data_IF_488178100321
#
_entry.id   IF_488178100321
#
_cell.length_a   1.000
_cell.length_b   1.000
_cell.length_c   1.000
_cell.angle_alpha   90.00
_cell.angle_beta   90.00
_cell.angle_gamma   90.00
#
_symmetry.space_group_name_H-M   'P 1'
#
loop_
_entity.id
_entity.type
_entity.pdbx_description
1 polymer ?
#
# COMPACT_ATOMS: atom_id res chain seq x y z
N UNK A 1 -30.80 -14.17 7.10
CA UNK A 1 -30.40 -13.60 5.67
C UNK A 1 -29.61 -14.42 5.41
N UNK A 2 -29.71 -14.75 3.77
CA UNK A 2 -28.30 -15.57 3.36
C UNK A 2 -27.26 -14.61 3.24
N UNK A 3 -26.23 -15.62 4.30
CA UNK A 3 -24.98 -14.77 3.81
C UNK A 3 -24.24 -15.50 2.91
N UNK A 4 -23.53 -15.02 2.42
CA UNK A 4 -22.05 -16.45 1.31
C UNK A 4 -21.01 -16.15 1.93
N UNK A 5 -20.76 -15.86 2.81
CA UNK A 5 -19.22 -16.10 3.75
C UNK A 5 -19.30 -17.03 4.91
N UNK A 6 -18.57 -17.82 4.53
CA UNK A 6 -18.29 -18.85 5.65
C UNK A 6 -17.47 -18.45 7.19
N UNK A 7 -18.20 -18.89 7.81
CA UNK A 7 -17.38 -18.95 9.22
C UNK A 7 -15.83 -18.98 9.17
N UNK A 8 -15.07 -19.63 8.62
CA UNK A 8 -13.58 -19.94 8.62
C UNK A 8 -12.79 -18.53 7.80
N UNK A 9 -13.99 -17.95 6.97
CA UNK A 9 -13.83 -17.00 5.71
C UNK A 9 -13.54 -15.37 6.74
N UNK A 10 -14.60 -15.78 7.65
CA UNK A 10 -15.29 -14.79 8.60
C UNK A 10 -13.63 -14.52 10.01
N UNK A 11 -13.72 -16.02 10.27
CA UNK A 11 -12.56 -15.53 11.44
C UNK A 11 -11.05 -15.14 10.82
N UNK A 12 -10.81 -15.57 9.68
CA UNK A 12 -9.21 -15.28 8.87
C UNK A 12 -9.72 -13.40 8.65
N UNK A 13 -10.40 -13.06 8.21
CA UNK A 13 -10.91 -11.95 8.29
C UNK A 13 -10.66 -11.14 9.87
N UNK A 14 -11.71 -11.18 10.30
CA UNK A 14 -11.70 -10.99 11.87
C UNK A 14 -10.40 -10.56 12.41
N UNK A 15 -9.86 -12.10 12.71
CA UNK A 15 -8.04 -12.21 13.66
C UNK A 15 -7.27 -11.60 12.67
N UNK A 16 -7.39 -11.15 11.29
CA UNK A 16 -6.39 -10.78 10.04
C UNK A 16 -5.10 -11.74 10.34
N UNK A 17 -6.02 -12.99 9.72
CA UNK A 17 -4.94 -14.06 9.81
C UNK A 17 -4.77 -14.66 8.25
N UNK A 18 -5.28 -14.25 7.15
CA UNK A 18 -5.63 -14.08 5.85
C UNK A 18 -4.09 -13.87 4.76
N UNK A 19 -3.62 -14.36 4.02
CA UNK A 19 -2.77 -13.93 3.29
C UNK A 19 -3.26 -13.68 1.70
N UNK A 20 -4.13 -13.45 1.85
CA UNK A 20 -4.72 -13.31 0.47
C UNK A 20 -6.09 -12.67 0.67
N UNK A 21 -6.95 -11.58 1.61
CA UNK A 21 -7.64 -10.74 1.58
C UNK A 21 -8.71 -11.09 0.70
N UNK A 22 -8.01 -10.43 -1.01
CA UNK A 22 -8.63 -9.95 -2.03
C UNK A 22 -9.79 -11.50 -2.33
N UNK A 23 -9.23 -12.56 -1.61
CA UNK A 23 -10.14 -14.14 -2.36
C UNK A 23 -11.58 -13.93 -1.16
N UNK A 24 -11.86 -13.32 -0.22
CA UNK A 24 -12.82 -13.05 0.45
C UNK A 24 -13.52 -11.63 0.60
N UNK A 25 -12.79 -10.59 0.60
CA UNK A 25 -13.12 -8.86 0.38
C UNK A 25 -13.75 -8.66 -0.59
N UNK A 26 -14.23 -7.71 -1.49
CA UNK A 26 -14.44 -7.27 -2.70
C UNK A 26 -14.80 -7.74 -3.07
N UNK A 27 -15.63 -7.43 -4.31
CA UNK A 27 -16.87 -8.31 -5.44
C UNK A 27 -16.50 -9.64 -5.73
N UNK A 28 -17.33 -10.60 -5.46
CA UNK A 28 -17.31 -11.68 -5.91
C UNK A 28 -18.26 -12.08 -6.96
N UNK A 29 -18.37 -13.39 -7.81
CA UNK A 29 -19.39 -13.81 -8.35
C UNK A 29 -19.61 -15.38 -7.29
N UNK A 30 -21.06 -15.43 -7.20
CA UNK A 30 -21.21 -16.39 -6.55
C UNK A 30 -22.26 -17.47 -6.89
N UNK A 31 -22.17 -18.54 -6.50
CA UNK A 31 -23.69 -19.35 -6.95
C UNK A 31 -24.35 -20.18 -5.60
N UNK A 32 -25.77 -19.15 -5.38
CA UNK A 32 -27.04 -19.76 -4.65
C UNK A 32 -27.86 -20.31 -5.51
N UNK A 33 -28.19 -21.85 -5.08
CA UNK A 33 -29.07 -22.28 -5.96
C UNK A 33 -29.19 -22.66 -7.11
N UNK A 34 -28.06 -22.81 -7.73
CA UNK A 34 -27.73 -22.84 -8.97
C UNK A 34 -27.87 -21.49 -9.64
N UNK A 35 -28.48 -19.93 -9.46
CA UNK A 35 -28.79 -18.66 -9.63
C UNK A 35 -27.02 -17.99 -9.38
N UNK A 36 -26.40 -17.35 -9.96
CA UNK A 36 -25.10 -16.61 -9.94
C UNK A 36 -25.63 -15.34 -9.39
N UNK A 37 -25.25 -14.96 -8.10
CA UNK A 37 -25.27 -13.90 -6.83
C UNK A 37 -24.17 -13.14 -7.07
N UNK A 38 -23.99 -11.55 -7.21
CA UNK A 38 -22.80 -11.24 -6.45
C UNK A 38 -22.87 -10.89 -5.18
N UNK A 39 -21.72 -11.40 -4.50
CA UNK A 39 -21.37 -10.98 -3.28
C UNK A 39 -20.54 -9.81 -2.82
N UNK A 40 -20.54 -8.86 -2.54
CA UNK A 40 -19.86 -7.85 -2.01
C UNK A 40 -19.33 -7.83 -0.38
N UNK A 41 -18.28 -7.83 -0.11
CA UNK A 41 -17.95 -7.78 1.13
C UNK A 41 -16.82 -6.51 1.65
N UNK A 42 -16.93 -6.03 2.49
CA UNK A 42 -15.88 -4.85 3.20
C UNK A 42 -15.83 -4.81 4.78
N UNK A 43 -14.58 -4.93 5.13
CA UNK A 43 -14.29 -4.58 6.61
C UNK A 43 -13.86 -3.59 6.62
N UNK A 44 -14.37 -3.32 7.50
CA UNK A 44 -14.82 -1.47 7.84
C UNK A 44 -14.85 -1.80 9.78
N UNK A 45 -13.71 -2.18 10.20
CA UNK A 45 -13.70 -1.83 12.30
C UNK A 45 -14.39 -0.63 12.37
N UNK A 46 -15.26 -0.71 13.58
CA UNK A 46 -16.20 0.51 13.96
C UNK A 46 -16.93 1.10 13.25
N UNK A 47 -17.28 0.94 12.17
CA UNK A 47 -18.49 1.33 11.18
C UNK A 47 -19.74 0.60 11.79
N UNK A 48 -20.58 1.95 11.79
CA UNK A 48 -21.74 1.66 12.22
C UNK A 48 -22.68 0.88 10.85
N UNK A 49 -22.65 1.22 9.74
CA UNK A 49 -23.43 0.88 8.79
C UNK A 49 -22.54 0.52 7.39
N UNK A 50 -22.70 0.28 6.20
CA UNK A 50 -21.80 0.22 5.09
C UNK A 50 -23.47 0.23 3.57
N UNK A 51 -23.12 0.92 2.97
CA UNK A 51 -23.94 1.21 2.06
C UNK A 51 -23.08 1.01 0.50
N UNK A 52 -23.18 0.60 -0.48
CA UNK A 52 -22.89 0.07 -1.62
C UNK A 52 -23.51 0.98 -2.35
N UNK A 53 -22.49 1.76 -3.14
CA UNK A 53 -23.39 3.19 -3.98
C UNK A 53 -22.58 2.42 -6.12
N UNK A 54 -23.48 2.86 -7.03
CA UNK A 54 -23.07 2.15 -8.13
C UNK A 54 -23.81 1.51 -8.74
N UNK A 55 -24.87 0.59 -8.40
CA UNK A 55 -25.89 0.01 -8.89
C UNK A 55 -27.56 1.01 -8.98
N UNK A 56 -27.82 0.67 -9.95
CA UNK A 56 -29.70 1.71 -10.02
C UNK A 56 -30.29 2.10 -8.88
N UNK A 57 -29.81 1.46 -7.64
CA UNK A 57 -30.09 1.88 -5.95
C UNK A 57 -29.27 1.12 -5.34
N UNK A 58 -28.78 2.07 -4.29
CA UNK A 58 -27.47 1.75 -3.36
C UNK A 58 -28.22 0.58 -2.37
N UNK A 59 -27.59 -0.14 -1.93
CA UNK A 59 -28.05 -1.22 -1.29
C UNK A 59 -27.04 -1.27 0.01
N UNK A 60 -27.85 -1.43 1.32
CA UNK A 60 -27.20 -1.15 2.51
C UNK A 60 -26.32 -2.79 2.84
N UNK A 61 -25.40 -2.95 2.92
CA UNK A 61 -24.74 -4.36 3.66
C UNK A 61 -25.77 -4.79 4.97
N UNK A 62 -26.05 -5.66 5.27
CA UNK A 62 -25.74 -6.98 6.09
C UNK A 62 -24.22 -6.73 7.13
N UNK A 63 -24.78 -5.98 8.03
CA UNK A 63 -23.17 -6.54 9.29
C UNK A 63 -23.09 -7.90 9.59
N UNK A 64 -22.65 -8.72 8.77
CA UNK A 64 -21.63 -10.15 9.50
C UNK A 64 -21.52 -10.47 10.33
N UNK A 65 -20.46 -9.99 11.34
CA UNK A 65 -19.85 -9.85 12.40
C UNK A 65 -19.34 -8.64 12.86
N UNK A 66 -19.89 -8.52 14.52
CA UNK A 66 -19.97 -6.98 15.15
C UNK A 66 -18.98 -6.40 14.75
N UNK A 67 -17.81 -6.68 14.73
CA UNK A 67 -16.20 -6.28 14.43
C UNK A 67 -16.06 -5.51 13.41
N UNK A 68 -17.01 -5.20 12.54
CA UNK A 68 -17.11 -4.45 11.56
C UNK A 68 -17.13 -5.59 9.74
N UNK A 69 -17.49 -6.51 9.99
CA UNK A 69 -17.75 -7.10 8.25
C UNK A 69 -19.12 -7.21 8.28
N UNK A 70 -19.24 -6.67 6.98
CA UNK A 70 -20.13 -6.80 5.71
C UNK A 70 -20.54 -7.12 4.88
N UNK A 71 -21.70 -7.67 4.04
CA UNK A 71 -21.69 -7.62 3.16
C UNK A 71 -23.23 -7.52 2.57
N UNK A 72 -23.50 -7.18 1.24
CA UNK A 72 -24.25 -7.23 0.16
C UNK A 72 -24.65 -8.19 -0.80
N UNK A 73 -25.69 -8.56 -0.73
CA UNK A 73 -25.48 -9.92 -2.03
C UNK A 73 -26.69 -9.72 -3.10
N UNK A 74 -26.30 -9.12 -4.37
CA UNK A 74 -27.12 -9.20 -5.56
C UNK A 74 -27.35 -10.30 -6.08
N UNK A 75 -29.25 -10.71 -6.00
CA UNK A 75 -29.87 -11.85 -7.53
C UNK A 75 -29.79 -10.85 -8.29
N UNK A 76 -29.64 -11.82 -9.53
CA UNK A 76 -29.99 -11.24 -11.06
C UNK A 76 -28.96 -10.12 -11.56
N UNK A 77 -27.71 -9.97 -11.15
CA UNK A 77 -26.46 -9.68 -11.58
C UNK A 77 -25.14 -10.52 -11.95
N UNK A 78 -24.73 -10.88 -12.89
CA UNK A 78 -23.95 -12.02 -13.57
C UNK A 78 -22.72 -11.54 -13.37
N UNK A 79 -22.65 -9.75 -13.71
CA UNK A 79 -21.30 -8.99 -14.22
C UNK A 79 -20.63 -8.60 -12.74
N UNK A 80 -19.03 -8.48 -12.34
CA UNK A 80 -18.80 -7.10 -11.82
C UNK A 80 -19.06 -5.91 -12.10
N UNK A 81 -19.23 -5.36 -11.66
CA UNK A 81 -19.24 -3.91 -11.73
C UNK A 81 -18.64 -2.47 -10.51
N UNK A 82 -18.35 -1.61 -11.35
CA UNK A 82 -17.81 -0.59 -10.38
C UNK A 82 -18.71 0.09 -9.52
N UNK A 83 -18.30 0.16 -7.98
CA UNK A 83 -18.57 0.55 -7.01
C UNK A 83 -18.32 1.28 -5.83
N UNK A 84 -18.70 2.40 -4.91
CA UNK A 84 -18.04 2.47 -3.92
C UNK A 84 -18.83 2.15 -2.45
N UNK A 85 -18.08 2.31 -1.53
CA UNK A 85 -18.57 2.15 -0.44
C UNK A 85 -19.09 3.36 0.35
N UNK A 86 -19.83 3.56 0.87
CA UNK A 86 -20.77 4.84 1.92
C UNK A 86 -20.42 4.04 2.99
N UNK A 87 -19.63 4.50 3.77
CA UNK A 87 -19.31 3.97 5.54
C UNK A 87 -20.02 4.99 6.08
N UNK A 88 -20.77 4.64 6.97
CA UNK A 88 -21.22 5.35 8.27
C UNK A 88 -20.90 5.11 9.63
N UNK A 89 -20.14 5.91 10.57
CA UNK A 89 -19.53 5.92 11.80
C UNK A 89 -20.28 5.83 12.75
N UNK A 90 -20.29 5.51 13.65
CA UNK A 90 -20.54 5.59 15.50
C UNK A 90 -21.31 7.30 15.68
N UNK A 91 -20.56 7.82 15.28
CA UNK A 91 -20.62 9.66 15.47
C UNK A 91 -21.41 10.33 14.42
N UNK A 92 -21.89 9.37 13.30
CA UNK A 92 -23.19 10.00 12.14
C UNK A 92 -22.14 10.87 11.32
N UNK A 93 -21.09 10.51 10.96
CA UNK A 93 -19.92 11.17 10.19
C UNK A 93 -20.14 9.85 9.02
N UNK A 94 -19.82 10.32 7.79
CA UNK A 94 -20.15 9.22 6.47
C UNK A 94 -18.66 10.02 6.19
N UNK A 95 -18.36 8.56 5.38
CA UNK A 95 -17.12 8.60 4.27
C UNK A 95 -17.64 8.54 3.34
N UNK A 96 -17.46 8.07 1.45
CA UNK A 96 -17.23 7.36 0.42
C UNK A 96 -16.27 6.92 0.08
N UNK A 97 -15.44 6.08 -0.03
CA UNK A 97 -14.71 5.48 -0.77
C UNK A 97 -14.58 4.75 -2.23
N UNK A 98 -13.43 4.75 -2.56
CA UNK A 98 -13.60 3.28 -3.92
C UNK A 98 -12.69 2.16 -3.00
N UNK A 99 -13.68 1.39 -3.04
CA UNK A 99 -12.93 -0.64 -2.39
C UNK A 99 -11.69 -0.73 -3.13
N UNK A 100 -10.79 -1.00 -2.24
CA UNK A 100 -9.23 -1.24 -2.39
C UNK A 100 -9.40 -2.74 -2.91
N UNK A 101 -10.29 -3.23 -2.39
CA UNK A 101 -10.67 -5.13 -2.52
C UNK A 101 -11.04 -5.48 -3.54
N UNK A 102 -11.61 -4.84 -4.49
CA UNK A 102 -12.12 -5.05 -5.77
C UNK A 102 -11.13 -5.11 -7.21
N UNK A 103 -9.92 -4.15 -6.91
CA UNK A 103 -9.10 -4.15 -7.41
C UNK A 103 -7.62 -5.23 -8.32
N UNK A 104 -7.77 -5.50 -9.14
CA UNK A 104 -6.92 -6.13 -9.68
C UNK A 104 -5.76 -6.57 -8.93
N UNK A 105 -4.66 -7.15 -9.02
CA UNK A 105 -3.02 -7.10 -8.56
C UNK A 105 -2.72 -6.08 -9.65
N UNK A 106 -1.57 -4.86 -9.44
CA UNK A 106 -0.71 -4.33 -10.06
C UNK A 106 0.44 -4.78 -10.45
N UNK A 107 1.22 -5.98 -9.77
CA UNK A 107 1.83 -6.51 -10.19
C UNK A 107 2.13 -7.35 -11.37
N UNK A 108 2.49 -7.70 -12.40
CA UNK A 108 2.10 -9.06 -13.46
C UNK A 108 3.38 -9.38 -13.43
N UNK A 109 2.79 -10.59 -13.60
CA UNK A 109 3.79 -11.73 -13.89
C UNK A 109 4.93 -11.76 -14.17
N UNK A 110 4.90 -11.28 -15.37
CA UNK A 110 6.52 -10.88 -16.27
C UNK A 110 7.36 -10.24 -15.14
N UNK A 111 6.99 -9.28 -14.39
CA UNK A 111 7.63 -8.60 -13.47
C UNK A 111 7.76 -9.50 -12.12
N UNK A 112 7.02 -10.34 -11.52
CA UNK A 112 7.20 -11.32 -10.94
C UNK A 112 8.46 -12.51 -11.43
N UNK A 113 8.44 -12.87 -12.62
CA UNK A 113 9.54 -13.53 -12.85
C UNK A 113 10.28 -13.15 -12.90
N UNK A 114 10.68 -11.59 -13.53
CA UNK A 114 12.14 -11.52 -13.56
C UNK A 114 12.49 -10.87 -11.93
N UNK A 115 11.62 -10.59 -10.89
CA UNK A 115 12.15 -10.20 -9.51
C UNK A 115 12.63 -12.02 -8.61
N UNK A 116 11.82 -13.12 -9.42
CA UNK A 116 12.77 -14.42 -9.11
C UNK A 116 13.69 -14.73 -9.46
N UNK A 117 13.94 -14.42 -10.73
CA UNK A 117 15.42 -14.80 -11.38
C UNK A 117 16.39 -13.61 -10.53
N UNK A 118 16.23 -12.29 -10.03
CA UNK A 118 17.29 -11.58 -9.96
C UNK A 118 17.55 -10.73 -10.74
N UNK A 119 16.95 -10.78 -12.04
CA UNK A 119 17.34 -10.01 -13.36
C UNK A 119 16.57 -8.32 -13.61
N UNK A 120 16.06 -8.29 -12.98
CA UNK A 120 14.71 -6.96 -12.98
C UNK A 120 15.92 -5.90 -12.82
N UNK A 121 16.06 -5.06 -13.65
CA UNK A 121 17.08 -4.39 -13.51
C UNK A 121 16.31 -2.77 -13.22
N UNK A 122 15.07 -2.95 -13.48
CA UNK A 122 14.45 -1.19 -12.70
C UNK A 122 13.07 -1.94 -11.43
N UNK A 123 13.33 -2.54 -10.41
CA UNK A 123 12.75 -3.17 -9.26
C UNK A 123 11.78 -1.83 -8.90
N UNK A 124 12.75 -1.20 -8.57
CA UNK A 124 12.06 0.23 -7.35
C UNK A 124 11.04 0.72 -8.40
N UNK A 125 10.61 0.86 -9.88
CA UNK A 125 9.64 0.49 -10.65
C UNK A 125 8.36 0.33 -10.61
N UNK A 126 8.56 -0.58 -9.80
CA UNK A 126 7.36 -2.03 -9.77
C UNK A 126 7.53 -2.23 -8.06
N UNK A 127 8.58 -2.64 -7.30
CA UNK A 127 8.38 -3.36 -6.30
C UNK A 127 8.57 -2.23 -4.85
N UNK A 128 8.03 -1.17 -5.33
CA UNK A 128 8.07 0.25 -4.22
C UNK A 128 7.04 0.67 -3.79
N UNK A 129 6.38 1.48 -2.91
CA UNK A 129 5.42 2.39 -2.95
C UNK A 129 5.35 3.73 -3.51
N UNK A 130 4.32 3.67 -4.71
CA UNK A 130 4.08 4.62 -5.50
C UNK A 130 2.61 5.04 -5.72
N UNK A 131 2.92 6.47 -5.95
CA UNK A 131 1.77 7.37 -6.43
C UNK A 131 1.26 7.54 -7.80
N UNK A 132 0.08 6.96 -7.85
CA UNK A 132 -0.22 6.79 -9.19
C UNK A 132 -1.57 6.46 -9.72
N UNK A 133 -2.09 6.39 -10.97
CA UNK A 133 -3.42 6.09 -11.32
C UNK A 133 -3.62 4.58 -11.96
N UNK A 134 -4.45 3.70 -11.11
CA UNK A 134 -4.37 2.28 -11.91
C UNK A 134 -6.34 2.30 -11.76
N UNK A 135 -6.46 1.77 -12.83
CA UNK A 135 -8.27 1.29 -13.37
C UNK A 135 -8.72 2.22 -13.29
N UNK A 136 -8.45 3.78 -13.70
CA UNK A 136 -8.75 5.23 -13.31
C UNK A 136 -8.79 5.84 -12.19
N UNK A 137 -8.28 5.40 -11.29
CA UNK A 137 -8.46 6.00 -9.32
C UNK A 137 -7.08 6.70 -9.51
N UNK A 138 -6.68 7.43 -8.95
CA UNK A 138 -5.60 8.14 -8.33
C UNK A 138 -5.86 7.55 -6.74
N UNK A 139 -4.23 7.19 -6.82
CA UNK A 139 -4.29 6.29 -5.24
C UNK A 139 -2.42 5.81 -4.84
N UNK A 140 -2.27 5.28 -3.75
CA UNK A 140 -0.99 4.95 -3.66
C UNK A 140 -1.10 2.92 -3.79
N UNK A 141 -0.18 2.59 -4.50
CA UNK A 141 0.18 1.62 -4.76
C UNK A 141 1.46 1.08 -3.92
N UNK A 142 1.57 0.04 -2.80
CA UNK A 142 1.99 -0.32 -2.36
C UNK A 142 2.90 -1.81 -2.56
N UNK A 143 3.87 -2.02 -2.23
CA UNK A 143 4.26 -3.58 -2.37
C UNK A 143 5.44 -3.82 -1.44
N UNK A 144 5.96 -4.63 -0.91
CA UNK A 144 6.80 -5.45 -0.18
C UNK A 144 7.38 -6.53 -0.24
N UNK A 145 9.23 -7.15 -0.42
CA UNK A 145 9.68 -8.25 0.04
C UNK A 145 9.12 -8.68 0.80
N UNK A 146 8.46 -9.90 1.60
CA UNK A 146 7.93 -10.39 2.82
C UNK A 146 7.72 -11.90 2.42
N UNK A 147 8.46 -12.85 2.21
CA UNK A 147 8.02 -14.25 1.27
C UNK A 147 7.95 -15.02 2.85
N UNK A 148 8.74 -14.80 3.94
CA UNK A 148 8.11 -15.40 5.65
C UNK A 148 7.01 -14.96 6.22
N UNK A 149 6.62 -13.79 5.45
CA UNK A 149 5.49 -13.46 6.29
C UNK A 149 3.98 -14.14 6.03
N UNK A 150 3.33 -14.35 7.00
CA UNK A 150 1.83 -14.83 6.99
C UNK A 150 0.48 -13.83 6.74
N UNK A 151 1.24 -12.51 7.07
CA UNK A 151 0.45 -11.20 6.82
C UNK A 151 1.28 -9.89 6.87
N UNK A 152 0.85 -9.47 5.81
CA UNK A 152 1.65 -7.89 5.41
C UNK A 152 0.13 -7.31 5.49
N UNK A 153 0.41 -6.01 6.49
CA UNK A 153 -0.49 -4.90 6.20
C UNK A 153 -0.03 -3.36 5.87
N UNK A 154 -0.24 -2.62 5.32
CA UNK A 154 -0.13 -1.50 5.29
C UNK A 154 -0.90 -0.64 6.23
N UNK A 155 -0.13 0.40 7.34
CA UNK A 155 -0.09 1.31 8.47
C UNK A 155 0.21 2.63 8.18
N UNK A 156 -0.79 3.62 8.33
CA UNK A 156 -0.44 5.26 8.10
C UNK A 156 -2.09 5.90 9.07
N UNK A 157 -1.78 6.95 8.45
CA UNK A 157 -2.31 8.49 9.31
C UNK A 157 -3.80 7.69 8.27
N UNK A 158 -3.86 7.77 7.17
CA UNK A 158 -5.25 7.04 6.49
C UNK A 158 -6.00 5.75 7.23
N UNK A 159 -5.63 4.96 8.25
CA UNK A 159 -6.07 4.51 9.02
C UNK A 159 -5.61 4.38 9.83
N UNK A 160 -5.43 5.08 10.66
CA UNK A 160 -5.59 5.64 12.39
C UNK A 160 -4.24 4.13 12.87
N UNK A 161 -3.27 4.07 11.91
CA UNK A 161 -2.25 2.79 12.02
C UNK A 161 -2.96 1.90 12.60
N UNK A 162 -4.11 1.17 12.15
CA UNK A 162 -4.99 -0.33 12.37
C UNK A 162 -4.24 -0.91 11.01
N UNK A 163 -3.77 -2.32 11.06
CA UNK A 163 -3.40 -2.99 10.18
C UNK A 163 -4.59 -4.04 9.63
N UNK A 164 -5.59 -4.18 10.43
CA UNK A 164 -6.57 -4.84 10.02
C UNK A 164 -6.80 -4.19 9.07
N UNK A 165 -7.12 -2.89 8.56
CA UNK A 165 -8.04 -2.45 7.95
C UNK A 165 -7.10 -2.32 6.52
N UNK A 166 -6.36 -2.69 6.36
CA UNK A 166 -5.68 -2.69 4.90
C UNK A 166 -4.62 -3.69 4.92
N UNK A 167 -5.13 -4.95 4.71
CA UNK A 167 -4.14 -6.32 4.82
C UNK A 167 -3.74 -6.04 2.90
N UNK A 168 -2.70 -6.81 3.25
CA UNK A 168 -2.13 -7.04 1.41
C UNK A 168 -2.59 -8.13 1.17
N UNK A 169 -2.21 -8.58 -0.54
CA UNK A 169 -2.32 -9.77 -0.56
C UNK A 169 -1.14 -10.46 -1.10
N UNK A 170 -0.14 -11.23 -0.73
CA UNK A 170 0.49 -12.40 -0.94
C UNK A 170 0.55 -12.79 -2.83
N UNK A 171 1.43 -12.21 -3.40
CA UNK A 171 1.55 -12.93 -4.93
C UNK A 171 2.63 -14.12 -4.84
N UNK A 172 2.10 -15.59 -3.75
CA UNK A 172 2.11 -16.45 -4.13
C UNK A 172 3.50 -16.81 -3.82
N UNK A 173 4.44 -17.45 -4.97
CA UNK A 173 5.94 -17.96 -4.19
C UNK A 173 7.18 -16.91 -4.76
N UNK A 174 6.77 -15.92 -4.98
CA UNK A 174 7.34 -14.49 -5.09
C UNK A 174 7.80 -13.65 -3.74
N UNK A 175 6.54 -14.52 -2.96
CA UNK A 175 6.82 -14.14 -1.35
C UNK A 175 6.33 -12.16 -1.38
N UNK A 176 5.87 -11.66 -2.37
CA UNK A 176 5.72 -10.25 -2.57
C UNK A 176 3.97 -10.02 -2.12
N UNK A 177 3.98 -8.80 -1.12
CA UNK A 177 2.80 -8.34 -0.89
C UNK A 177 2.74 -7.09 -1.78
N UNK A 178 1.17 -6.89 -2.12
CA UNK A 178 0.47 -5.78 -2.77
C UNK A 178 -0.80 -5.47 -2.07
N UNK A 179 -1.00 -3.77 -2.77
CA UNK A 179 -2.69 -3.28 -2.53
C UNK A 179 -2.31 -2.32 -2.96
N UNK A 180 -3.13 -1.46 -3.81
CA UNK A 180 -3.01 -0.69 -4.38
C UNK A 180 -4.89 0.26 -3.10
N UNK A 181 -4.41 1.55 -2.73
CA UNK A 181 -5.34 2.23 -2.48
C UNK A 181 -5.63 3.61 -2.76
N UNK A 182 -6.92 3.56 -3.35
CA UNK A 182 -7.30 4.74 -4.12
C UNK A 182 -7.78 5.74 -3.20
N UNK A 183 -7.42 6.76 -3.51
CA UNK A 183 -7.99 8.67 -2.75
C UNK A 183 -6.46 8.79 -1.89
N UNK A 184 -5.27 7.73 -1.31
CA UNK A 184 -4.28 8.40 -1.17
C UNK A 184 -3.75 9.41 -2.07
N UNK A 185 -2.64 10.34 -1.06
CA UNK A 185 -2.25 11.37 -1.49
C UNK A 185 -0.81 11.33 -0.99
N UNK A 186 -0.07 12.00 -1.79
CA UNK A 186 0.99 12.07 -1.34
C UNK A 186 1.73 12.47 0.14
N UNK A 187 2.38 12.54 0.64
CA UNK A 187 3.11 13.11 2.09
C UNK A 187 2.41 12.40 3.30
N UNK A 188 1.77 11.47 2.79
CA UNK A 188 1.27 10.21 4.38
C UNK A 188 1.88 9.96 4.75
N UNK A 189 2.44 9.73 6.08
CA UNK A 189 3.20 8.42 6.58
C UNK A 189 2.41 7.19 6.62
N UNK A 190 3.65 6.18 6.46
CA UNK A 190 3.20 4.97 6.72
C UNK A 190 4.47 3.75 6.97
N UNK A 191 3.96 2.92 7.39
CA UNK A 191 5.11 1.49 7.89
C UNK A 191 4.49 0.17 6.86
N UNK A 192 4.68 -1.19 7.02
CA UNK A 192 4.43 -2.37 6.91
C UNK A 192 4.15 -2.87 8.83
N UNK A 193 3.05 -3.36 8.68
CA UNK A 193 2.52 -4.39 10.10
C UNK A 193 3.04 -5.73 9.03
N UNK A 194 3.76 -6.73 9.69
CA UNK A 194 4.26 -7.50 9.46
C UNK A 194 3.79 -8.78 10.88
N UNK A 195 3.24 -9.58 10.14
CA UNK A 195 3.01 -10.86 11.41
C UNK A 195 3.94 -12.19 10.48
N UNK A 196 4.58 -12.40 11.56
CA UNK A 196 5.82 -13.41 11.52
C UNK A 196 5.19 -14.80 11.42
N UNK A 197 5.97 -15.96 11.05
CA UNK A 197 5.34 -17.57 11.22
C UNK A 197 5.56 -17.49 12.75
N UNK A 198 6.08 -16.93 13.15
CA UNK A 198 6.02 -17.06 15.06
C UNK A 198 5.18 -16.62 15.80
N UNK A 199 3.98 -15.45 14.89
CA UNK A 199 2.81 -14.95 14.99
C UNK A 199 3.27 -13.87 15.90
N UNK A 200 4.50 -12.99 15.69
CA UNK A 200 5.13 -12.10 15.70
C UNK A 200 4.32 -10.79 15.46
N UNK A 201 3.77 -9.30 15.61
CA UNK A 201 3.48 -8.64 15.18
C UNK A 201 4.65 -7.43 15.10
N UNK A 202 5.29 -7.19 14.06
CA UNK A 202 6.38 -5.93 13.72
C UNK A 202 6.03 -5.07 12.63
N UNK A 203 5.91 -3.44 13.45
CA UNK A 203 6.14 -2.68 12.24
C UNK A 203 7.46 -2.43 11.77
N UNK A 204 7.48 -2.18 10.58
CA UNK A 204 8.80 -1.58 9.79
C UNK A 204 8.66 -0.88 9.07
N UNK A 205 9.87 0.28 8.40
CA UNK A 205 9.54 1.35 7.93
C UNK A 205 9.81 0.15 5.89
N UNK A 206 9.39 0.92 5.17
CA UNK A 206 9.94 0.18 3.54
C UNK A 206 11.18 0.34 3.46
N UNK A 207 11.97 -0.95 3.35
CA UNK A 207 13.02 -1.45 2.52
C UNK A 207 13.45 -0.40 1.32
N UNK A 208 12.47 -0.14 0.11
CA UNK A 208 12.54 0.55 -0.56
C UNK A 208 12.46 2.35 -1.34
N UNK A 209 11.86 2.77 0.73
CA UNK A 209 10.61 4.25 0.69
C UNK A 209 11.52 4.85 0.14
N UNK A 210 11.21 6.41 -0.84
CA UNK A 210 11.91 7.08 -1.71
C UNK A 210 12.24 8.78 -0.41
N UNK A 211 11.21 8.52 0.97
CA UNK A 211 11.18 9.52 2.17
C UNK A 211 10.71 9.27 3.32
N UNK A 212 11.71 9.40 4.60
CA UNK A 212 11.44 9.22 5.46
C UNK A 212 10.97 10.23 6.81
N UNK A 213 10.13 9.91 7.70
CA UNK A 213 10.56 11.35 8.80
C UNK A 213 11.75 11.47 9.20
N UNK A 214 12.17 12.64 9.78
CA UNK A 214 13.23 13.12 10.35
C UNK A 214 13.40 12.36 11.94
N UNK A 215 14.65 12.11 11.54
CA UNK A 215 14.74 11.15 13.14
C UNK A 215 14.81 12.03 14.45
N UNK A 216 14.60 11.02 15.24
CA UNK A 216 14.73 9.56 15.58
C UNK A 216 13.16 9.30 15.32
N UNK A 217 12.29 9.53 14.62
CA UNK A 217 11.01 9.09 14.04
C UNK A 217 11.57 8.04 12.74
N UNK A 218 10.64 7.24 12.80
CA UNK A 218 11.22 5.98 11.55
C UNK A 218 9.91 5.81 10.04
N UNK A 219 9.17 6.46 10.25
CA UNK A 219 7.92 5.89 9.57
C UNK A 219 8.45 6.91 7.77
N UNK A 220 7.89 6.00 6.86
CA UNK A 220 7.93 6.07 5.33
C UNK A 220 7.33 7.17 5.18
N UNK A 221 7.58 7.70 4.11
CA UNK A 221 6.40 8.91 3.85
C UNK A 221 6.36 8.86 1.98
N UNK A 222 5.46 8.63 1.40
CA UNK A 222 4.83 8.64 0.35
C UNK A 222 4.94 9.76 -0.79
N UNK A 223 5.96 9.44 -1.47
CA UNK A 223 6.57 10.50 -2.31
C UNK A 223 6.88 10.30 -3.93
N UNK A 224 6.20 11.46 -4.33
CA UNK A 224 5.77 11.34 -6.34
C UNK A 224 7.62 12.05 -6.46
N UNK A 225 8.19 10.73 -7.02
CA UNK A 225 9.43 10.57 -7.88
C UNK A 225 9.31 11.68 -9.10
N UNK A 226 8.25 12.25 -9.48
CA UNK A 226 8.05 12.87 -10.83
C UNK A 226 7.59 14.35 -10.69
N UNK A 227 8.23 15.07 -9.33
CA UNK A 227 7.55 16.16 -9.15
C UNK A 227 8.86 17.18 -9.26
N UNK A 228 10.08 16.68 -9.12
CA UNK A 228 11.18 17.68 -9.74
C UNK A 228 11.60 18.00 -11.30
N UNK A 229 11.61 18.95 -11.67
CA UNK A 229 11.81 19.40 -12.94
C UNK A 229 12.87 19.30 -12.65
N UNK A 230 14.16 18.64 -13.74
CA UNK A 230 15.30 18.76 -14.19
C UNK A 230 15.98 19.75 -14.86
N UNK A 231 17.28 20.28 -14.93
CA UNK A 231 17.21 21.54 -15.66
C UNK A 231 18.74 21.38 -16.17
N UNK A 232 19.46 19.82 -16.55
CA UNK A 232 20.82 19.70 -16.33
C UNK A 232 21.06 18.63 -18.16
N UNK A 233 20.34 19.05 -18.88
CA UNK A 233 20.20 18.09 -19.95
C UNK A 233 21.65 18.80 -20.75
N UNK A 234 22.37 19.66 -20.67
CA UNK A 234 23.61 20.24 -21.28
C UNK A 234 24.91 19.46 -20.74
N UNK A 235 24.26 19.12 -19.36
CA UNK A 235 25.38 18.51 -18.67
C UNK A 235 25.55 17.39 -18.46
N UNK A 236 24.22 16.40 -18.68
CA UNK A 236 24.61 15.36 -19.17
C UNK A 236 24.96 14.68 -20.69
N UNK A 237 24.66 15.47 -21.36
CA UNK A 237 24.65 15.31 -22.78
C UNK A 237 26.01 15.36 -22.98
N UNK A 238 26.90 16.12 -22.13
CA UNK A 238 28.43 16.36 -22.12
C UNK A 238 29.14 15.34 -21.35
N UNK A 239 28.60 14.80 -20.32
CA UNK A 239 29.46 13.73 -19.68
C UNK A 239 29.55 12.67 -19.81
N UNK A 240 31.00 12.59 -19.87
CA UNK A 240 31.93 11.28 -20.76
C UNK A 240 32.70 11.12 -19.71
N UNK A 241 33.31 9.92 -19.30
CA UNK A 241 34.15 8.67 -18.49
C UNK A 241 35.10 9.79 -18.66
N UNK A 242 35.51 10.77 -17.27
CA UNK A 242 36.93 11.71 -17.54
C UNK A 242 38.05 10.85 -17.11
N UNK A 243 38.33 9.96 -17.98
CA UNK A 243 39.97 8.95 -18.28
C UNK A 243 40.99 9.94 -17.59
N UNK A 244 41.02 10.89 -19.23
CA UNK A 244 41.81 11.88 -19.73
C UNK A 244 41.73 12.97 -19.38
N UNK A 245 41.09 13.69 -18.26
CA UNK A 245 40.39 14.67 -17.81
C UNK A 245 40.95 15.02 -16.37
N UNK A 246 41.32 16.46 -15.89
CA UNK A 246 41.66 16.86 -14.76
C UNK A 246 40.24 16.17 -13.73
N UNK A 247 40.50 16.03 -12.92
CA UNK A 247 39.34 15.66 -11.81
C UNK A 247 39.80 16.12 -10.30
N UNK A 248 39.49 17.06 -10.10
CA UNK A 248 39.64 17.86 -8.21
C UNK A 248 38.42 17.42 -7.61
N UNK A 249 38.11 16.76 -6.54
CA UNK A 249 37.40 16.15 -5.60
C UNK A 249 37.00 16.95 -4.57
N UNK A 250 36.37 17.83 -4.27
CA UNK A 250 36.08 18.64 -2.50
C UNK A 250 35.13 17.67 -2.44
N UNK A 251 35.87 16.68 -1.02
CA UNK A 251 35.25 15.86 0.01
C UNK A 251 34.12 16.74 0.94
N UNK A 252 32.71 16.26 1.13
CA UNK A 252 31.92 16.74 1.66
C UNK A 252 31.14 16.19 2.64
N UNK A 253 31.32 16.55 3.84
CA UNK A 253 30.00 15.63 4.54
C UNK A 253 29.01 16.51 5.20
N UNK A 254 27.89 16.67 4.07
CA UNK A 254 26.61 17.60 4.23
C UNK A 254 25.90 17.74 5.70
N UNK A 255 26.17 17.00 7.00
CA UNK A 255 25.96 17.00 8.10
C UNK A 255 26.41 17.95 8.71
N UNK A 256 27.65 18.07 8.69
CA UNK A 256 28.48 18.96 9.25
C UNK A 256 29.79 20.06 8.85
N UNK A 257 29.29 20.30 7.35
CA UNK A 257 29.97 21.12 6.69
C UNK A 257 30.09 23.02 7.04
N UNK A 258 28.77 23.23 7.29
CA UNK A 258 28.30 24.47 7.29
C UNK A 258 27.18 24.32 8.87
N UNK A 259 27.09 24.04 9.70
CA UNK A 259 26.12 24.29 11.16
C UNK A 259 25.53 25.84 11.30
N UNK A 260 24.59 26.06 11.75
CA UNK A 260 24.33 27.06 12.27
C UNK A 260 24.91 27.35 13.88
N UNK A 261 25.52 28.97 14.22
CA UNK A 261 26.31 28.37 15.46
C UNK A 261 25.45 28.05 16.50
N UNK A 262 23.67 27.93 16.54
CA UNK A 262 23.12 27.62 17.62
C UNK A 262 22.62 25.85 17.63
N UNK A 263 23.31 25.02 16.87
CA UNK A 263 23.36 23.57 16.74
C UNK A 263 24.17 23.25 17.75
N UNK A 264 24.22 22.58 18.66
CA UNK A 264 25.29 22.22 20.09
C UNK A 264 25.68 21.16 19.86
N UNK A 265 25.84 20.27 19.12
CA UNK A 265 25.93 18.98 18.90
C UNK A 265 27.49 18.77 18.00
N UNK A 266 28.11 19.07 18.80
CA UNK A 266 29.70 18.53 18.65
C UNK A 266 30.99 19.42 17.65
N UNK A 267 31.63 19.81 17.92
CA UNK A 267 32.60 20.45 16.80
C UNK A 267 34.13 19.23 16.45
N UNK A 268 33.71 19.09 14.88
CA UNK A 268 34.95 18.17 14.39
C UNK A 268 35.58 18.44 13.36
N UNK A 269 36.65 18.49 12.80
CA UNK A 269 38.09 18.56 11.94
C UNK A 269 37.30 18.69 10.44
N UNK A 270 37.88 19.60 9.90
CA UNK A 270 37.85 19.36 8.19
C UNK A 270 39.07 18.43 8.20
N UNK A 271 39.32 17.74 6.46
CA UNK A 271 40.59 17.05 6.88
C UNK A 271 40.22 17.36 5.37
N UNK A 272 41.21 18.06 4.14
CA UNK A 272 41.19 18.41 3.20
C UNK A 272 42.18 17.13 2.42
N UNK A 273 41.98 16.28 2.52
CA UNK A 273 42.53 15.24 1.22
C UNK A 273 42.71 15.70 -0.21
N UNK A 274 44.24 16.50 -0.50
CA UNK A 274 44.75 16.57 -2.10
C UNK A 274 45.16 14.95 -2.38
N UNK A 275 44.35 14.55 -3.65
CA UNK A 275 45.14 13.68 -4.18
C UNK A 275 45.08 14.06 -5.18
#
# INVERSE_FOLDING_TARGET
>A
MLTTITEDEIKAIINAETYDPFSILGIHVKKINDKNVIAIRTFQPEAEDVIIQGVKNSEKCVKVHTDGLFEAVFEGINNVFPYRLKIIWKDGNENIIDDPYRLPPVINDYDLYLFNEGTHIKIYDRFSVQFMVFESLKGVFFSIWAPNAIRVSVVGDFNQWDGRRHMMRSRGNSGVWEIFIPGLSVNLLYKFEIVTREKVITVRSDPTGFMYEKRPKTASVVFDQNNYKWNDDKWLENRILPLDKPVAIYEMHLGSWRRKITDNRAKHILHLSLL
#
